data_IF_058955024884
#
_entry.id   IF_058955024884
#
_cell.length_a   1.000
_cell.length_b   1.000
_cell.length_c   1.000
_cell.angle_alpha   90.00
_cell.angle_beta   90.00
_cell.angle_gamma   90.00
#
_symmetry.space_group_name_H-M   'P 1'
#
loop_
_entity.id
_entity.type
_entity.pdbx_description
1 polymer ?
#
# COMPACT_ATOMS: atom_id res chain seq x y z
N UNK A 1 39.39 -9.66 31.04
CA UNK A 1 37.94 -9.65 30.73
C UNK A 1 37.62 -9.39 29.10
N UNK A 2 38.79 -8.65 28.53
CA UNK A 2 37.87 -7.90 27.13
C UNK A 2 37.51 -8.65 26.04
N UNK A 3 38.41 -10.24 25.75
CA UNK A 3 38.40 -11.06 25.09
C UNK A 3 36.98 -11.04 24.73
N UNK A 4 35.82 -11.07 25.96
CA UNK A 4 34.37 -11.37 26.03
C UNK A 4 33.99 -10.54 24.81
N UNK A 5 33.68 -9.45 25.13
CA UNK A 5 33.37 -8.61 24.71
C UNK A 5 33.16 -8.02 23.19
N UNK A 6 33.80 -8.76 22.24
CA UNK A 6 34.63 -8.82 20.97
C UNK A 6 33.67 -9.68 20.24
N UNK A 7 33.70 -11.02 21.00
CA UNK A 7 32.43 -12.07 20.03
C UNK A 7 31.68 -11.51 20.60
N UNK A 8 30.97 -10.48 21.40
CA UNK A 8 29.19 -10.13 21.37
C UNK A 8 29.35 -9.04 20.20
N UNK A 9 30.32 -8.43 20.17
CA UNK A 9 30.30 -6.92 19.06
C UNK A 9 29.70 -7.32 18.08
N UNK A 10 30.89 -8.50 17.22
CA UNK A 10 30.69 -9.30 15.71
C UNK A 10 29.39 -9.76 15.88
N UNK A 11 28.36 -10.81 17.10
CA UNK A 11 27.56 -11.08 17.21
C UNK A 11 26.26 -10.39 16.97
N UNK A 12 26.31 -9.53 17.82
CA UNK A 12 25.24 -8.51 17.37
C UNK A 12 25.25 -7.37 16.46
N UNK A 13 26.04 -7.23 15.49
CA UNK A 13 26.51 -6.89 14.24
C UNK A 13 25.50 -7.27 12.92
N UNK A 14 26.32 -8.81 13.17
CA UNK A 14 25.70 -9.93 11.74
C UNK A 14 24.06 -10.09 12.43
N UNK A 15 23.89 -9.95 13.74
CA UNK A 15 22.17 -10.07 14.20
C UNK A 15 21.19 -9.08 13.45
N UNK A 16 21.52 -7.57 13.86
CA UNK A 16 21.48 -6.44 13.31
C UNK A 16 21.32 -6.37 11.39
N UNK A 17 22.45 -7.07 10.79
CA UNK A 17 22.04 -7.37 9.53
C UNK A 17 21.15 -8.35 8.58
N UNK A 18 21.77 -9.88 9.72
CA UNK A 18 20.13 -10.48 9.07
C UNK A 18 18.81 -9.93 9.20
N UNK A 19 18.62 -9.37 10.63
CA UNK A 19 17.17 -9.23 11.14
C UNK A 19 17.08 -7.91 9.98
N UNK A 20 17.68 -7.09 9.74
CA UNK A 20 17.07 -6.00 8.96
C UNK A 20 16.91 -6.51 7.44
N UNK A 21 17.64 -7.53 6.80
CA UNK A 21 17.16 -8.52 5.56
C UNK A 21 16.00 -8.82 5.74
N UNK A 22 15.33 -9.63 6.92
CA UNK A 22 14.34 -10.55 7.47
C UNK A 22 13.11 -9.43 7.05
N UNK A 23 13.50 -8.04 8.04
CA UNK A 23 12.44 -6.75 8.07
C UNK A 23 11.90 -6.39 6.62
N UNK A 24 13.46 -5.99 6.53
CA UNK A 24 13.11 -6.07 4.43
C UNK A 24 12.30 -6.89 3.70
N UNK A 25 12.35 -8.03 3.35
CA UNK A 25 11.46 -9.09 2.75
C UNK A 25 10.07 -9.17 3.52
N UNK A 26 10.38 -8.90 4.73
CA UNK A 26 8.49 -9.07 4.94
C UNK A 26 7.72 -7.32 4.71
N UNK A 27 8.96 -6.18 4.55
CA UNK A 27 7.66 -5.18 4.46
C UNK A 27 7.85 -5.13 3.00
N UNK A 28 8.69 -5.70 2.09
CA UNK A 28 8.05 -6.03 0.67
C UNK A 28 7.01 -6.48 0.47
N UNK A 29 6.81 -8.00 1.09
CA UNK A 29 5.36 -9.03 1.02
C UNK A 29 4.54 -8.04 1.68
N UNK A 30 4.18 -7.37 2.43
CA UNK A 30 3.46 -6.55 3.38
C UNK A 30 2.72 -5.18 2.12
N UNK A 31 3.90 -4.62 1.48
CA UNK A 31 3.38 -4.03 0.50
C UNK A 31 2.56 -4.05 -0.46
N UNK A 32 2.90 -5.74 -0.65
CA UNK A 32 2.49 -6.51 -1.85
C UNK A 32 0.65 -7.03 -1.58
N UNK A 33 0.66 -7.65 0.07
CA UNK A 33 -0.51 -7.44 0.18
C UNK A 33 -1.26 -6.85 0.40
N UNK A 34 -1.43 -5.80 0.77
CA UNK A 34 -2.34 -4.41 0.54
C UNK A 34 -3.22 -3.82 -0.77
N UNK A 35 -2.70 -4.40 -1.69
CA UNK A 35 -3.36 -4.13 -2.84
C UNK A 35 -4.21 -5.13 -3.34
N UNK A 36 -5.61 -5.04 -3.61
CA UNK A 36 -5.95 -5.72 -4.49
C UNK A 36 -5.68 -6.20 -5.64
N UNK A 37 -4.29 -7.41 -5.45
CA UNK A 37 -4.00 -8.26 -6.44
C UNK A 37 -4.65 -9.17 -6.78
N UNK A 38 -5.01 -9.34 -7.94
CA UNK A 38 -6.28 -10.50 -8.54
C UNK A 38 -5.11 -11.41 -9.68
N UNK A 39 -4.24 -12.25 -9.37
CA UNK A 39 -3.40 -13.14 -10.29
C UNK A 39 -4.50 -14.40 -10.54
N UNK A 40 -4.54 -14.03 -12.08
CA UNK A 40 -5.52 -15.11 -13.18
C UNK A 40 -4.46 -15.61 -14.44
N UNK A 41 -4.62 -16.72 -14.80
CA UNK A 41 -4.60 -17.27 -16.00
C UNK A 41 -5.96 -16.97 -17.16
N UNK A 42 -4.81 -16.05 -18.18
CA UNK A 42 -5.75 -16.31 -19.16
C UNK A 42 -5.47 -17.15 -19.97
N UNK A 43 -6.80 -17.50 -21.07
CA UNK A 43 -6.24 -18.27 -22.38
C UNK A 43 -6.40 -17.55 -23.48
N UNK A 44 -5.50 -18.31 -24.68
CA UNK A 44 -5.48 -17.21 -25.89
C UNK A 44 -7.02 -16.79 -26.05
N UNK A 45 -7.38 -15.93 -26.86
CA UNK A 45 -9.17 -15.11 -27.08
C UNK A 45 -9.95 -15.53 -26.11
N UNK A 46 -9.40 -15.74 -24.83
CA UNK A 46 -10.36 -14.80 -23.70
C UNK A 46 -9.90 -13.57 -23.03
N UNK A 47 -11.13 -13.03 -22.35
CA UNK A 47 -11.35 -11.85 -21.73
C UNK A 47 -11.51 -12.10 -20.23
N UNK A 48 -10.49 -11.56 -19.22
CA UNK A 48 -11.02 -11.65 -17.66
C UNK A 48 -11.15 -10.30 -17.28
N UNK A 49 -12.19 -10.35 -16.48
CA UNK A 49 -12.77 -9.02 -15.94
C UNK A 49 -12.69 -8.79 -14.63
N UNK A 50 -12.56 -7.79 -14.71
CA UNK A 50 -12.53 -7.40 -12.49
C UNK A 50 -13.56 -5.84 -12.21
N UNK A 51 -14.51 -6.50 -11.49
CA UNK A 51 -15.13 -5.02 -11.02
C UNK A 51 -14.88 -4.98 -9.54
N UNK A 52 -14.98 -3.32 -9.89
CA UNK A 52 -14.97 -2.11 -8.51
C UNK A 52 -16.47 -1.38 -8.53
N UNK A 53 -17.05 -1.69 -7.53
CA UNK A 53 -18.34 -1.35 -7.03
C UNK A 53 -18.09 0.10 -6.34
N UNK A 54 -19.13 0.94 -6.67
CA UNK A 54 -19.18 1.85 -5.31
C UNK A 54 -17.75 3.64 -5.66
N UNK A 55 -17.15 3.61 -7.18
CA UNK A 55 -16.85 4.47 -8.15
C UNK A 55 -17.83 5.40 -7.99
N UNK A 56 -17.32 6.72 -8.08
CA UNK A 56 -17.87 8.27 -8.13
C UNK A 56 -17.04 9.22 -9.15
N UNK A 57 -18.29 9.65 -9.51
CA UNK A 57 -17.31 10.95 -10.54
C UNK A 57 -16.60 11.80 -9.91
N UNK A 58 -15.33 11.98 -10.64
CA UNK A 58 -14.26 12.58 -10.38
C UNK A 58 -12.81 11.15 -9.48
N UNK A 59 -13.34 10.22 -9.16
CA UNK A 59 -12.46 9.20 -8.28
C UNK A 59 -11.01 9.13 -8.78
N UNK A 60 -10.05 8.36 -8.39
CA UNK A 60 -9.13 8.23 -8.86
C UNK A 60 -8.94 6.70 -9.77
N UNK A 61 -9.24 6.19 -10.53
CA UNK A 61 -9.50 4.43 -11.11
C UNK A 61 -7.95 4.56 -11.49
N UNK A 62 -7.18 3.59 -10.34
CA UNK A 62 -5.47 3.19 -10.84
C UNK A 62 -5.92 1.74 -10.78
N UNK A 63 -5.20 1.21 -12.09
CA UNK A 63 -4.84 -0.27 -12.38
C UNK A 63 -3.01 -0.74 -12.91
N UNK A 64 -2.43 -1.20 -12.32
CA UNK A 64 -1.38 -2.51 -12.85
C UNK A 64 -1.75 -3.45 -13.57
N UNK A 65 -1.11 -3.59 -14.42
CA UNK A 65 -1.08 -5.40 -15.14
C UNK A 65 0.47 -5.99 -15.51
N UNK A 66 0.42 -6.58 -14.73
CA UNK A 66 2.03 -7.20 -14.64
C UNK A 66 1.98 -8.88 -15.35
N UNK A 67 2.88 -9.34 -16.32
CA UNK A 67 2.90 -10.58 -16.66
C UNK A 67 4.55 -11.24 -16.99
N UNK A 68 4.39 -12.23 -17.14
CA UNK A 68 5.92 -12.18 -17.09
C UNK A 68 6.58 -13.23 -18.31
N UNK A 69 5.93 -12.53 -19.31
CA UNK A 69 6.73 -12.96 -21.04
C UNK A 69 5.90 -11.85 -22.25
N UNK A 70 6.23 -11.89 -23.40
CA UNK A 70 5.76 -10.60 -24.39
C UNK A 70 4.54 -11.43 -24.94
N UNK A 71 3.64 -10.39 -24.58
CA UNK A 71 2.26 -11.12 -25.21
C UNK A 71 1.94 -9.68 -25.44
N UNK A 72 0.15 -10.20 -26.46
CA UNK A 72 -0.46 -9.06 -27.00
C UNK A 72 -1.53 -9.19 -25.98
N UNK A 73 -1.58 -7.75 -25.08
CA UNK A 73 -3.47 -8.13 -24.10
C UNK A 73 -3.73 -6.68 -24.36
N UNK A 74 -4.93 -6.69 -24.17
CA UNK A 74 -5.30 -5.18 -24.49
C UNK A 74 -6.23 -4.75 -22.72
N UNK A 75 -5.81 -4.00 -22.09
CA UNK A 75 -6.95 -3.93 -21.27
C UNK A 75 -8.00 -2.52 -21.68
N UNK A 76 -8.74 -2.77 -21.21
CA UNK A 76 -9.95 -1.74 -21.05
C UNK A 76 -10.57 -1.74 -20.36
N UNK A 77 -10.98 -0.56 -19.69
CA UNK A 77 -11.48 -0.21 -18.18
C UNK A 77 -12.86 0.60 -18.61
N UNK A 78 -13.85 -0.25 -18.14
CA UNK A 78 -15.18 0.27 -18.95
C UNK A 78 -15.88 0.57 -17.83
N UNK A 79 -16.56 1.47 -17.18
CA UNK A 79 -17.74 2.27 -17.25
C UNK A 79 -19.15 1.57 -17.49
N UNK A 80 -19.93 1.89 -15.89
CA UNK A 80 -21.46 1.06 -16.12
C UNK A 80 -22.25 1.00 -17.33
N UNK A 81 -22.42 2.04 -17.81
CA UNK A 81 -22.65 2.33 -19.20
C UNK A 81 -21.89 1.51 -20.41
N UNK A 82 -21.06 1.31 -20.61
CA UNK A 82 -20.37 -0.33 -21.60
C UNK A 82 -19.18 0.39 -22.08
N UNK A 83 -18.72 2.24 -21.78
CA UNK A 83 -18.06 2.69 -22.03
C UNK A 83 -16.41 2.55 -22.06
N UNK A 84 -15.86 2.58 -23.15
CA UNK A 84 -14.44 1.92 -22.58
C UNK A 84 -13.58 3.11 -22.74
N UNK A 85 -12.85 3.68 -21.39
CA UNK A 85 -12.16 5.13 -21.04
C UNK A 85 -10.72 4.75 -20.87
N UNK A 86 -10.01 3.84 -20.91
CA UNK A 86 -8.52 3.49 -20.91
C UNK A 86 -7.87 2.12 -21.66
N UNK A 87 -8.23 2.40 -22.38
CA UNK A 87 -7.71 1.34 -23.32
C UNK A 87 -6.15 0.82 -24.12
N UNK A 88 -5.23 0.35 -23.17
CA UNK A 88 -3.86 -0.19 -23.26
C UNK A 88 -3.75 -1.10 -23.90
N UNK A 89 -2.54 -1.08 -24.95
CA UNK A 89 -2.23 -2.23 -26.07
C UNK A 89 -0.92 -2.86 -24.80
N UNK A 90 -0.88 -4.01 -24.79
CA UNK A 90 0.67 -4.12 -23.89
C UNK A 90 1.23 -5.06 -25.12
N UNK A 91 2.25 -4.69 -25.06
CA UNK A 91 2.89 -5.44 -26.62
C UNK A 91 4.38 -5.88 -26.37
N UNK A 92 4.69 -5.65 -24.57
CA UNK A 92 6.14 -5.87 -24.13
C UNK A 92 6.51 -5.81 -22.55
N UNK A 93 6.58 -6.57 -21.82
CA UNK A 93 6.91 -6.63 -20.80
C UNK A 93 6.73 -5.71 -19.62
N UNK A 94 6.70 -5.46 -18.50
CA UNK A 94 5.11 -4.83 -18.38
C UNK A 94 5.31 -3.30 -18.10
N UNK A 95 4.13 -2.37 -18.47
CA UNK A 95 4.53 -1.21 -18.83
C UNK A 95 3.17 -0.62 -17.51
N UNK A 96 3.72 -0.24 -16.73
CA UNK A 96 3.30 0.83 -15.66
C UNK A 96 2.10 0.80 -14.96
N UNK A 97 1.64 1.79 -14.28
CA UNK A 97 0.45 2.39 -13.47
C UNK A 97 0.14 3.10 -14.53
N UNK A 98 -1.48 2.55 -14.84
CA UNK A 98 -2.50 4.17 -15.38
C UNK A 98 -3.66 4.37 -14.61
N UNK A 99 -3.72 5.17 -14.51
CA UNK A 99 -4.81 6.24 -13.79
C UNK A 99 -5.57 6.77 -14.49
N UNK A 100 -7.18 6.78 -14.34
CA UNK A 100 -8.07 8.02 -15.07
C UNK A 100 -8.76 8.19 -13.56
N UNK A 101 -9.41 9.91 -14.50
CA UNK A 101 -10.08 10.50 -13.62
C UNK A 101 -11.35 9.76 -14.13
N UNK A 102 -12.37 8.89 -13.20
CA UNK A 102 -13.45 8.62 -13.53
C UNK A 102 -14.69 9.50 -14.18
N UNK A 103 -14.94 9.68 -15.08
CA UNK A 103 -16.02 10.76 -16.10
C UNK A 103 -17.93 10.39 -14.98
N UNK A 104 -17.89 8.76 -14.62
CA UNK A 104 -18.91 8.95 -14.33
C UNK A 104 -19.10 7.85 -12.83
N UNK A 105 -19.89 8.25 -12.14
CA UNK A 105 -20.19 7.13 -11.02
C UNK A 105 -21.01 6.04 -11.00
N UNK A 106 -20.20 4.72 -10.52
CA UNK A 106 -20.82 3.47 -10.88
C UNK A 106 -20.02 2.47 -10.75
N UNK A 107 -20.14 1.12 -11.30
CA UNK A 107 -19.43 0.41 -11.44
C UNK A 107 -18.80 0.01 -12.53
N UNK A 108 -17.39 -0.04 -12.52
CA UNK A 108 -16.31 -0.39 -12.96
C UNK A 108 -16.01 -1.43 -13.72
N UNK A 109 -15.52 -2.08 -14.83
CA UNK A 109 -14.98 -3.02 -15.11
C UNK A 109 -13.22 -2.96 -15.60
N UNK A 110 -12.72 -3.20 -15.36
CA UNK A 110 -11.26 -3.84 -15.90
C UNK A 110 -11.48 -5.07 -16.88
N UNK A 111 -11.79 -4.64 -18.19
CA UNK A 111 -11.35 -5.70 -18.95
C UNK A 111 -9.99 -6.44 -19.46
N UNK A 112 -9.43 -7.01 -19.44
CA UNK A 112 -8.11 -7.66 -20.32
C UNK A 112 -8.15 -8.87 -20.95
N UNK A 113 -7.94 -8.30 -22.14
CA UNK A 113 -8.15 -9.36 -23.43
C UNK A 113 -6.90 -9.86 -23.45
N UNK A 114 -6.92 -11.11 -24.08
CA UNK A 114 -5.46 -11.93 -24.18
C UNK A 114 -5.71 -12.10 -25.73
N UNK A 115 -5.06 -11.38 -26.85
CA UNK A 115 -5.49 -11.49 -28.05
C UNK A 115 -4.26 -12.12 -28.43
N UNK A 116 -3.02 -12.59 -27.85
CA UNK A 116 -2.29 -13.91 -27.89
C UNK A 116 -2.45 -15.12 -28.07
N UNK A 117 -1.16 -15.75 -29.02
CA UNK A 117 -1.53 -17.24 -28.90
C UNK A 117 -1.45 -18.45 -27.68
N UNK A 118 -0.63 -17.62 -26.25
CA UNK A 118 -0.71 -18.32 -25.63
C UNK A 118 -1.20 -17.90 -23.95
N UNK A 119 -1.41 -18.53 -23.10
CA UNK A 119 -1.97 -18.66 -21.46
C UNK A 119 -0.85 -17.89 -20.75
N UNK A 120 -1.63 -17.09 -20.42
CA UNK A 120 -0.59 -16.27 -19.41
C UNK A 120 -1.30 -15.98 -18.05
N UNK A 121 -0.26 -15.94 -17.16
CA UNK A 121 -0.72 -15.41 -15.94
C UNK A 121 -0.80 -13.46 -15.56
N UNK A 122 -1.36 -13.08 -15.28
CA UNK A 122 -1.88 -11.73 -15.10
C UNK A 122 -1.90 -11.16 -13.24
N UNK A 123 -0.98 -10.63 -13.47
CA UNK A 123 -1.36 -9.80 -11.94
C UNK A 123 -2.15 -8.41 -12.10
N UNK A 124 -2.92 -8.14 -11.42
CA UNK A 124 -3.73 -6.97 -11.86
C UNK A 124 -3.84 -6.45 -10.36
N UNK A 125 -3.63 -5.14 -9.92
CA UNK A 125 -3.73 -4.28 -9.16
C UNK A 125 -4.69 -3.22 -9.48
N UNK A 126 -6.13 -3.21 -9.08
CA UNK A 126 -6.98 -2.33 -9.11
C UNK A 126 -7.64 -1.48 -8.01
N UNK A 127 -7.18 -0.36 -8.02
CA UNK A 127 -8.11 0.38 -6.73
C UNK A 127 -8.20 1.85 -6.85
N UNK A 128 -9.37 2.53 -6.14
CA UNK A 128 -9.76 3.28 -6.05
C UNK A 128 -9.40 4.97 -4.92
N UNK A 129 -7.77 5.32 -5.20
CA UNK A 129 -7.18 5.51 -3.86
C UNK A 129 -8.10 7.00 -3.25
N UNK A 130 -8.87 7.60 -3.84
CA UNK A 130 -9.25 8.65 -3.26
C UNK A 130 -10.48 9.04 -4.01
N UNK A 131 -11.39 9.48 -3.50
CA UNK A 131 -12.75 9.96 -4.25
C UNK A 131 -12.78 11.53 -3.81
N UNK A 132 -13.29 12.19 -4.56
CA UNK A 132 -12.98 13.84 -4.45
C UNK A 132 -14.25 13.91 -4.75
N UNK A 133 -14.57 15.46 -4.61
CA UNK A 133 -15.62 16.24 -4.33
C UNK A 133 -16.60 16.04 -4.52
N UNK A 134 -17.05 15.00 -3.06
CA UNK A 134 -18.19 14.54 -2.87
C UNK A 134 -19.05 15.21 -1.56
N UNK A 135 -20.08 15.81 -2.69
CA UNK A 135 -21.27 17.17 -1.48
C UNK A 135 -21.56 15.93 -0.56
N UNK A 136 -21.70 16.39 0.76
CA UNK A 136 -22.32 16.39 1.98
C UNK A 136 -23.10 17.51 2.86
N UNK A 137 -24.42 17.43 2.42
CA UNK A 137 -25.66 18.19 2.96
C UNK A 137 -24.99 18.47 4.94
N UNK A 138 -25.79 19.18 5.32
CA UNK A 138 -25.85 19.44 6.82
C UNK A 138 -27.01 18.55 6.94
N UNK A 139 -26.91 17.54 8.15
CA UNK A 139 -27.15 16.74 9.06
C UNK A 139 -27.17 15.24 8.28
N UNK A 140 -26.55 15.32 6.40
CA UNK A 140 -26.55 14.04 6.12
C UNK A 140 -25.14 12.98 6.53
N UNK A 141 -24.99 11.93 6.15
CA UNK A 141 -24.11 11.43 5.64
C UNK A 141 -23.90 10.33 4.00
N UNK A 142 -22.61 10.24 4.05
CA UNK A 142 -22.44 8.98 2.75
C UNK A 142 -21.12 8.49 3.29
N UNK A 143 -21.67 7.06 2.22
CA UNK A 143 -20.38 6.11 3.23
C UNK A 143 -19.39 5.59 1.94
N UNK A 144 -18.25 4.97 2.07
CA UNK A 144 -17.20 4.60 1.25
C UNK A 144 -17.15 3.29 1.44
N UNK A 145 -16.62 2.49 0.39
CA UNK A 145 -16.47 0.88 0.74
C UNK A 145 -14.79 0.93 0.08
N UNK A 146 -14.22 -0.20 1.03
CA UNK A 146 -13.00 -0.38 0.09
C UNK A 146 -13.45 -2.31 0.24
N UNK A 147 -13.06 -2.83 -1.07
CA UNK A 147 -13.54 -4.07 -1.47
C UNK A 147 -12.80 -4.99 -0.83
N UNK A 148 -12.95 -5.47 0.25
CA UNK A 148 -12.29 -7.02 0.43
C UNK A 148 -10.58 -6.55 1.21
N UNK A 149 -10.45 -6.11 2.79
CA UNK A 149 -9.67 -6.09 3.56
C UNK A 149 -9.50 -7.36 4.30
N UNK A 150 -8.07 -8.07 4.44
CA UNK A 150 -7.65 -8.96 4.96
C UNK A 150 -7.13 -8.84 6.70
N UNK A 151 -7.35 -9.38 7.21
CA UNK A 151 -7.69 -9.60 9.03
C UNK A 151 -5.83 -9.24 8.91
N UNK A 152 -5.18 -8.43 10.12
CA UNK A 152 -3.68 -8.06 9.84
C UNK A 152 -3.12 -6.85 9.42
N UNK A 153 -4.21 -6.97 8.26
CA UNK A 153 -3.87 -5.38 7.35
C UNK A 153 -4.09 -4.33 7.78
N UNK A 154 -3.14 -3.22 7.37
CA UNK A 154 -3.33 -1.47 7.91
C UNK A 154 -4.43 -0.39 7.56
N UNK A 155 -5.29 -0.46 8.03
CA UNK A 155 -6.29 0.05 6.92
C UNK A 155 -5.94 1.47 7.32
N UNK A 156 -5.68 2.21 6.17
CA UNK A 156 -5.76 3.96 6.54
C UNK A 156 -7.01 4.60 5.65
N UNK A 157 -7.18 5.32 6.85
CA UNK A 157 -8.73 6.23 6.15
C UNK A 157 -8.03 7.82 6.06
N UNK A 158 -8.38 8.70 4.99
CA UNK A 158 -8.55 10.34 5.59
C UNK A 158 -9.71 11.22 4.70
N UNK A 159 -9.57 11.93 5.14
CA UNK A 159 -10.75 12.90 4.52
C UNK A 159 -10.32 14.34 4.88
N UNK A 160 -10.49 15.12 3.91
CA UNK A 160 -10.11 16.43 3.59
C UNK A 160 -11.09 17.26 3.23
N UNK A 161 -12.34 18.17 4.05
CA UNK A 161 -12.83 19.14 3.33
C UNK A 161 -12.63 20.25 2.63
N UNK A 162 -13.37 20.74 1.40
CA UNK A 162 -12.57 21.73 1.09
C UNK A 162 -13.16 23.39 1.82
N UNK A 163 -13.68 23.12 3.41
CA UNK A 163 -13.29 24.44 3.74
C UNK A 163 -14.12 23.36 5.30
N UNK A 164 -13.72 24.21 6.36
CA UNK A 164 -13.82 23.67 7.46
C UNK A 164 -15.11 23.66 7.88
N UNK A 165 -15.50 22.39 8.33
CA UNK A 165 -17.00 22.39 9.12
C UNK A 165 -17.16 21.27 9.87
N UNK A 166 -17.87 20.83 10.97
CA UNK A 166 -18.34 19.89 11.76
C UNK A 166 -18.66 18.72 11.33
N UNK A 167 -17.42 18.04 10.99
CA UNK A 167 -17.66 16.56 10.18
C UNK A 167 -16.57 15.23 11.11
N UNK A 168 -17.67 14.37 10.87
CA UNK A 168 -17.10 13.48 11.69
C UNK A 168 -17.16 11.77 10.93
N UNK A 169 -16.23 11.39 10.35
CA UNK A 169 -15.36 9.77 10.00
C UNK A 169 -15.85 9.33 10.73
N UNK A 170 -16.61 7.41 10.36
CA UNK A 170 -16.03 6.75 11.17
C UNK A 170 -15.86 5.40 10.75
N UNK A 171 -15.05 4.50 11.20
CA UNK A 171 -14.72 3.32 10.16
C UNK A 171 -15.40 2.15 10.87
N UNK A 172 -16.03 0.93 10.06
CA UNK A 172 -16.92 0.59 10.56
C UNK A 172 -16.26 -1.00 9.64
N UNK A 173 -16.68 -1.86 10.63
CA UNK A 173 -16.04 -2.94 9.95
C UNK A 173 -17.46 -3.95 9.49
N UNK A 174 -16.98 -5.05 9.10
CA UNK A 174 -18.05 -6.05 8.37
C UNK A 174 -19.12 -6.27 8.70
N UNK A 175 -19.02 -6.56 10.56
CA UNK A 175 -20.32 -6.47 11.06
C UNK A 175 -21.07 -5.75 11.12
N UNK A 176 -20.27 -4.40 10.85
CA UNK A 176 -21.07 -2.92 11.08
C UNK A 176 -20.89 -2.53 13.09
N UNK A 177 -19.37 -3.04 13.76
CA UNK A 177 -18.87 -2.00 14.65
C UNK A 177 -18.02 -1.01 14.34
N UNK A 178 -17.89 0.15 15.36
CA UNK A 178 -17.20 1.40 14.50
C UNK A 178 -15.97 0.69 15.56
N UNK A 179 -14.56 1.05 14.48
CA UNK A 179 -13.02 0.50 15.20
C UNK A 179 -12.55 2.32 15.27
N UNK A 180 -12.65 3.05 14.57
CA UNK A 180 -12.33 4.47 14.85
C UNK A 180 -12.95 5.55 14.08
N UNK A 181 -13.09 6.88 14.78
CA UNK A 181 -13.63 7.91 14.32
C UNK A 181 -12.41 9.26 14.40
N UNK A 182 -12.65 10.27 13.14
CA UNK A 182 -11.78 11.56 12.86
C UNK A 182 -13.39 12.36 13.25
N UNK A 183 -12.66 13.10 14.01
CA UNK A 183 -13.55 14.28 14.34
C UNK A 183 -12.68 15.48 13.61
N UNK A 184 -13.47 16.25 12.63
CA UNK A 184 -12.63 17.72 12.36
C UNK A 184 -14.12 18.78 12.45
N UNK A 185 -13.24 19.54 13.21
CA UNK A 185 -14.32 20.89 13.49
C UNK A 185 -13.94 22.01 12.90
N UNK A 186 -12.33 22.20 13.31
CA UNK A 186 -11.82 23.04 12.86
C UNK A 186 -9.92 22.53 12.48
N UNK A 187 -10.10 21.71 11.90
CA UNK A 187 -9.08 21.35 10.58
C UNK A 187 -9.54 21.23 8.94
N UNK A 188 -8.98 21.22 8.60
CA UNK A 188 -9.03 21.02 7.25
C UNK A 188 -8.58 19.90 6.77
N UNK A 189 -8.42 18.60 7.50
CA UNK A 189 -7.90 17.50 7.20
C UNK A 189 -7.98 16.74 8.45
N UNK A 190 -8.08 15.18 8.24
CA UNK A 190 -7.48 14.27 9.41
C UNK A 190 -7.51 12.98 8.48
N UNK A 191 -6.51 12.31 9.17
CA UNK A 191 -6.40 10.80 8.70
C UNK A 191 -5.80 9.71 9.99
N UNK A 192 -6.49 8.76 9.87
CA UNK A 192 -6.17 7.61 11.00
C UNK A 192 -5.79 6.51 10.49
N UNK A 193 -4.93 5.59 11.30
CA UNK A 193 -4.83 4.26 10.50
C UNK A 193 -4.99 3.22 11.93
N UNK A 194 -5.84 1.66 10.94
CA UNK A 194 -5.55 0.71 12.11
C UNK A 194 -5.19 -0.78 11.97
N UNK A 195 -4.67 -1.65 12.52
CA UNK A 195 -4.77 -2.63 12.18
C UNK A 195 -5.98 -3.58 12.45
N UNK A 196 -6.64 -3.71 11.05
CA UNK A 196 -7.57 -5.14 10.71
C UNK A 196 -7.96 -6.10 11.77
N UNK A 197 -9.04 -6.22 12.44
CA UNK A 197 -9.20 -7.23 13.47
C UNK A 197 -9.51 -8.51 12.18
N UNK A 198 -10.53 -8.05 11.65
CA UNK A 198 -11.30 -8.95 10.67
C UNK A 198 -11.37 -9.15 9.09
N UNK A 199 -11.07 -10.17 8.28
CA UNK A 199 -11.61 -10.13 6.76
C UNK A 199 -12.46 -9.37 6.39
N UNK A 200 -12.69 -8.76 5.63
CA UNK A 200 -14.00 -8.57 4.91
C UNK A 200 -14.34 -7.19 4.13
N UNK A 201 -14.97 -6.26 3.87
CA UNK A 201 -15.61 -5.08 3.26
C UNK A 201 -15.47 -4.41 4.86
N UNK A 202 -14.52 -3.02 4.71
CA UNK A 202 -14.61 -2.30 5.30
C UNK A 202 -15.39 -0.91 4.86
N UNK A 203 -15.60 -0.24 5.54
CA UNK A 203 -16.68 0.82 5.24
C UNK A 203 -16.23 2.05 5.78
N UNK A 204 -16.34 3.25 5.44
CA UNK A 204 -16.05 4.67 6.00
C UNK A 204 -17.67 5.37 5.77
N UNK A 205 -18.17 5.67 7.06
CA UNK A 205 -19.43 6.46 7.14
C UNK A 205 -18.64 7.88 7.37
N UNK A 206 -19.31 9.14 6.66
CA UNK A 206 -18.91 10.27 6.97
C UNK A 206 -20.09 11.21 7.51
N UNK A 207 -19.96 11.90 8.48
CA UNK A 207 -21.84 12.56 8.52
C UNK A 207 -21.41 13.95 9.05
N UNK A 208 -21.67 14.91 8.03
CA UNK A 208 -21.71 16.60 8.19
C UNK A 208 -22.72 16.84 9.18
N UNK A 209 -22.60 17.37 10.59
CA UNK A 209 -23.15 17.60 11.62
C UNK A 209 -23.14 19.24 11.59
N UNK A 210 -22.35 19.73 10.66
CA UNK A 210 -22.46 21.65 10.43
C UNK A 210 -23.21 21.59 9.61
N UNK A 211 -23.59 23.17 9.44
CA UNK A 211 -24.37 23.88 8.93
C UNK A 211 -25.12 24.02 7.78
N UNK A 212 -23.03 23.95 6.79
CA UNK A 212 -23.00 24.25 5.50
C UNK A 212 -23.02 22.85 4.74
N UNK A 213 -23.22 22.50 3.61
CA UNK A 213 -22.78 21.76 2.75
C UNK A 213 -21.58 21.90 2.48
N UNK A 214 -20.62 20.71 2.68
CA UNK A 214 -19.04 20.39 2.54
C UNK A 214 -18.60 18.97 0.88
N UNK A 215 -17.70 19.73 0.51
CA UNK A 215 -17.39 18.98 -0.12
C UNK A 215 -16.19 18.07 -0.36
N UNK A 216 -15.92 16.80 -0.09
CA UNK A 216 -14.85 16.03 0.84
C UNK A 216 -14.02 15.44 -0.16
N UNK A 217 -12.71 15.48 -0.05
CA UNK A 217 -11.67 14.52 -0.54
C UNK A 217 -11.44 13.20 0.60
N UNK A 218 -12.17 12.00 -0.08
CA UNK A 218 -12.06 10.93 0.63
C UNK A 218 -11.15 9.41 0.53
N UNK A 219 -10.20 9.26 0.84
CA UNK A 219 -9.27 8.09 1.03
C UNK A 219 -9.14 6.94 1.47
N UNK A 220 -9.87 5.36 1.41
CA UNK A 220 -9.36 4.45 2.18
C UNK A 220 -8.44 3.63 1.13
N UNK A 221 -7.30 3.17 2.33
CA UNK A 221 -6.69 1.63 1.12
C UNK A 221 -5.51 1.33 2.37
N UNK A 222 -5.32 0.65 1.90
CA UNK A 222 -4.14 -0.17 3.13
C UNK A 222 -2.88 0.73 2.76
N UNK A 223 -2.75 0.83 3.94
CA UNK A 223 -1.25 2.48 3.90
C UNK A 223 -0.55 0.73 4.77
N UNK A 224 0.84 0.18 3.76
CA UNK A 224 1.46 -0.90 4.78
C UNK A 224 1.98 -0.25 5.37
N UNK A 225 1.75 0.85 6.23
CA UNK A 225 2.32 1.37 7.46
C UNK A 225 3.64 0.43 8.42
N UNK A 226 3.05 -0.99 8.28
CA UNK A 226 4.21 -1.40 9.11
C UNK A 226 5.28 -2.30 8.00
N UNK A 227 5.10 -2.26 6.71
CA UNK A 227 6.03 -2.11 5.51
C UNK A 227 6.69 -0.78 5.66
N UNK A 228 6.21 0.18 6.08
CA UNK A 228 7.24 1.40 6.05
C UNK A 228 8.35 1.74 7.51
N UNK A 229 7.50 1.16 8.24
CA UNK A 229 8.16 1.02 9.54
C UNK A 229 9.31 -0.15 9.60
N UNK A 230 8.71 -1.24 9.05
CA UNK A 230 9.69 -1.75 9.08
C UNK A 230 10.77 -1.63 8.10
N UNK A 231 10.51 -1.07 6.78
CA UNK A 231 11.63 -0.57 5.92
C UNK A 231 12.63 0.39 6.81
N UNK A 232 11.62 1.38 7.58
CA UNK A 232 13.00 2.20 8.08
C UNK A 232 13.48 1.67 9.04
N UNK A 233 13.26 0.42 9.62
CA UNK A 233 14.00 -0.32 11.16
C UNK A 233 15.13 -1.15 9.89
N UNK A 234 14.28 -1.01 9.11
CA UNK A 234 15.60 -2.12 7.86
C UNK A 234 16.65 -0.83 7.55
N UNK A 235 16.56 -0.25 7.14
CA UNK A 235 17.39 0.75 6.96
C UNK A 235 18.36 1.78 7.72
N UNK A 236 17.64 1.59 9.00
CA UNK A 236 18.62 1.81 10.42
C UNK A 236 19.40 0.80 10.93
N UNK A 237 18.84 -0.64 10.69
CA UNK A 237 19.84 -1.71 11.65
C UNK A 237 20.42 -1.84 10.68
N UNK A 238 20.77 -1.98 9.01
CA UNK A 238 22.25 -2.48 8.14
C UNK A 238 23.20 -1.54 8.18
N UNK A 239 23.07 0.12 8.67
CA UNK A 239 24.57 0.76 8.76
C UNK A 239 24.71 0.57 10.06
N UNK A 240 24.15 0.64 11.18
CA UNK A 240 24.08 0.26 12.74
C UNK A 240 24.81 -1.64 12.53
N UNK A 241 24.46 -2.30 12.43
CA UNK A 241 25.43 -3.70 12.00
C UNK A 241 26.65 -3.70 10.90
N UNK A 242 26.60 -2.85 10.02
CA UNK A 242 27.66 -2.48 9.36
C UNK A 242 28.93 -1.55 9.90
N UNK A 243 28.76 -0.74 10.49
CA UNK A 243 29.32 0.09 11.76
C UNK A 243 29.71 -0.75 12.99
N UNK A 244 28.73 -1.48 13.56
CA UNK A 244 29.66 -2.78 14.45
C UNK A 244 30.46 -3.81 13.86
N UNK A 245 30.35 -4.49 12.69
CA UNK A 245 31.59 -4.95 11.90
C UNK A 245 32.64 -3.99 12.07
N UNK A 246 32.64 -3.17 11.47
CA UNK A 246 33.94 -1.98 11.17
C UNK A 246 34.66 -1.67 12.21
N UNK A 247 33.56 -1.72 13.40
CA UNK A 247 34.12 -1.21 14.52
C UNK A 247 35.02 -2.55 15.20
N UNK A 248 34.59 -3.31 14.89
CA UNK A 248 35.45 -4.60 15.35
C UNK A 248 36.53 -5.31 14.21
N UNK A 249 36.44 -5.03 13.01
CA UNK A 249 37.59 -4.83 12.40
C UNK A 249 38.47 -3.79 12.59
N UNK A 250 38.42 -3.06 12.67
CA UNK A 250 39.38 -1.82 13.46
C UNK A 250 39.82 -2.41 14.87
N UNK A 251 39.11 -2.93 15.79
CA UNK A 251 39.33 -3.28 16.96
C UNK A 251 40.50 -4.25 16.83
N UNK A 252 40.24 -5.21 16.11
CA UNK A 252 41.37 -6.40 15.64
C UNK A 252 42.49 -5.87 14.92
N UNK A 253 42.51 -4.96 14.09
CA UNK A 253 43.68 -4.70 13.00
C UNK A 253 44.57 -3.67 13.65
N UNK A 254 43.76 -3.04 14.85
CA UNK A 254 44.79 -2.49 16.38
C UNK A 254 46.00 -2.89 17.07
N UNK A 255 45.02 -4.36 17.57
CA UNK A 255 45.72 -5.28 18.08
C UNK A 255 46.82 -6.23 17.61
N UNK A 256 46.52 -6.54 16.46
CA UNK A 256 47.51 -7.29 15.34
C UNK A 256 48.49 -5.81 15.31
N UNK A 257 48.96 -4.91 15.53
CA UNK A 257 50.28 -3.59 15.48
C UNK A 257 50.47 -3.55 16.54
N UNK A 258 49.32 -4.08 17.68
CA UNK A 258 50.40 -3.59 19.25
C UNK A 258 51.05 -5.09 19.52
N UNK A 259 50.37 -6.13 18.87
CA UNK A 259 51.39 -7.65 18.85
C UNK A 259 52.80 -7.23 18.15
N UNK A 260 52.52 -6.80 16.87
CA UNK A 260 54.13 -6.60 16.03
C UNK A 260 54.75 -5.58 16.80
N UNK A 261 54.29 -4.85 17.33
CA UNK A 261 54.67 -3.42 18.08
C UNK A 261 55.93 -4.52 19.48
N UNK A 262 54.70 -5.30 20.11
CA UNK A 262 55.85 -5.76 21.24
C UNK A 262 56.66 -7.15 20.99
N UNK A 263 56.58 -7.75 19.46
CA UNK A 263 57.71 -8.59 19.10
C UNK A 263 58.73 -8.00 18.93
N UNK A 264 58.36 -6.54 18.47
CA UNK A 264 59.67 -5.91 17.48
C UNK A 264 61.03 -5.41 19.19
N UNK A 265 60.18 -5.03 20.48
CA UNK A 265 60.30 -4.57 21.60
C UNK A 265 61.35 -5.82 22.57
N UNK A 266 61.04 -6.62 22.01
CA UNK A 266 61.81 -7.92 22.44
C UNK A 266 63.42 -8.27 21.67
#
# INVERSE_FOLDING_TARGET
>A
MIRSNKRRLRQIGLIMIVASIVLFAVSVYLLSAGTSEYSVNSDPGKTVSFSKAGVSAGDDLTYKVSFHQNFDLVASLISQNGTSYSVITFNQLPTGTNTILAPSSGNWTLQIANDGGYNVNISVVYDSITHKGVPIAPGNYTRFYDPKVSSGSNLVYSMSPNQVGNITAMLLSPDGAQHSSIHLSSASSGSDTIIVPVSGEWKIQINNSGELPVNLSVSIGDASYAALGMTIFGFVLLPGGIAFLSAYAYALRRERKRKHLREFSE
#
